data_IF_642376922350
#
_entry.id   IF_642376922350
#
_cell.length_a   1.000
_cell.length_b   1.000
_cell.length_c   1.000
_cell.angle_alpha   90.00
_cell.angle_beta   90.00
_cell.angle_gamma   90.00
#
_symmetry.space_group_name_H-M   'P 1'
#
loop_
_entity.id
_entity.type
_entity.pdbx_description
1 polymer ?
#
# COMPACT_ATOMS: atom_id res chain seq x y z
N UNK A 1 25.57 -12.20 -13.96
CA UNK A 1 24.83 -13.23 -13.42
C UNK A 1 23.27 -13.11 -12.96
N UNK A 2 22.04 -13.56 -12.52
CA UNK A 2 21.28 -13.19 -11.76
C UNK A 2 21.68 -13.75 -10.40
N UNK A 3 21.48 -12.78 -9.48
CA UNK A 3 21.55 -13.04 -7.66
C UNK A 3 19.90 -12.84 -7.16
N UNK A 4 18.89 -14.09 -7.65
CA UNK A 4 17.89 -13.71 -6.74
C UNK A 4 17.88 -14.39 -5.73
N UNK A 5 17.37 -13.77 -4.62
CA UNK A 5 17.63 -14.71 -3.26
C UNK A 5 16.10 -15.39 -2.92
N UNK A 6 14.81 -14.61 -3.69
CA UNK A 6 13.67 -15.35 -3.37
C UNK A 6 13.09 -15.52 -4.70
N UNK A 7 12.50 -16.77 -5.06
CA UNK A 7 11.70 -16.80 -6.01
C UNK A 7 9.92 -16.67 -6.19
N UNK A 8 9.87 -15.74 -5.01
CA UNK A 8 7.86 -15.43 -4.79
C UNK A 8 8.12 -13.98 -5.41
N UNK A 9 6.93 -14.00 -6.18
CA UNK A 9 6.67 -12.43 -6.14
C UNK A 9 6.42 -11.74 -5.05
N UNK A 10 6.19 -10.62 -4.85
CA UNK A 10 7.28 -9.63 -5.86
C UNK A 10 8.98 -9.39 -5.48
N UNK A 11 9.98 -9.91 -6.60
CA UNK A 11 11.12 -10.32 -6.35
C UNK A 11 11.93 -9.11 -7.04
N UNK A 12 13.13 -8.91 -6.28
CA UNK A 12 13.77 -7.85 -6.65
C UNK A 12 14.80 -9.01 -7.15
N UNK A 13 15.55 -8.06 -8.35
CA UNK A 13 16.63 -8.52 -8.95
C UNK A 13 17.28 -7.82 -9.36
N UNK A 14 18.59 -8.13 -9.11
CA UNK A 14 20.07 -7.45 -9.09
C UNK A 14 20.66 -7.93 -11.00
N UNK A 15 21.33 -7.60 -11.54
CA UNK A 15 21.62 -7.84 -12.54
C UNK A 15 22.96 -7.17 -13.23
N UNK A 16 23.58 -8.55 -13.18
CA UNK A 16 25.21 -8.14 -13.30
C UNK A 16 25.48 -8.48 -14.53
N UNK A 17 25.52 -7.45 -15.54
CA UNK A 17 26.09 -7.54 -16.62
C UNK A 17 27.57 -7.52 -17.27
N UNK A 18 27.97 -8.79 -18.25
CA UNK A 18 29.28 -9.66 -18.15
C UNK A 18 30.15 -8.99 -19.84
N UNK A 19 29.13 -8.73 -20.29
CA UNK A 19 29.38 -8.14 -21.80
C UNK A 19 30.56 -7.72 -21.36
N UNK A 20 31.63 -7.62 -22.76
CA UNK A 20 32.88 -6.99 -23.23
C UNK A 20 32.86 -5.92 -24.08
N UNK A 21 33.55 -4.88 -24.24
CA UNK A 21 33.60 -4.24 -25.28
C UNK A 21 32.72 -3.43 -25.85
N UNK A 22 31.65 -3.90 -25.12
CA UNK A 22 30.17 -3.19 -25.83
C UNK A 22 29.95 -1.70 -25.38
N UNK A 23 29.56 -0.37 -26.43
CA UNK A 23 29.01 0.37 -26.17
C UNK A 23 27.69 1.00 -25.66
N UNK A 24 26.69 0.17 -25.65
CA UNK A 24 25.52 0.50 -25.47
C UNK A 24 24.61 -1.11 -24.86
N UNK A 25 23.78 -0.60 -24.01
CA UNK A 25 23.04 -1.67 -23.51
C UNK A 25 21.58 -1.79 -23.64
N UNK A 26 20.80 -2.64 -24.39
CA UNK A 26 19.66 -2.73 -23.70
C UNK A 26 18.56 -4.14 -22.92
N UNK A 27 18.11 -3.64 -22.35
CA UNK A 27 17.44 -4.70 -21.10
C UNK A 27 16.21 -4.74 -21.60
N UNK A 28 15.55 -6.15 -21.95
CA UNK A 28 14.32 -6.10 -21.81
C UNK A 28 13.80 -7.41 -20.72
N UNK A 29 13.31 -7.27 -19.54
CA UNK A 29 12.86 -7.60 -18.79
C UNK A 29 11.40 -8.94 -18.74
N UNK A 30 11.28 -8.68 -19.85
CA UNK A 30 9.88 -10.04 -20.33
C UNK A 30 8.51 -9.35 -19.78
N UNK A 31 8.68 -8.65 -19.04
CA UNK A 31 7.44 -8.04 -18.59
C UNK A 31 6.74 -6.72 -19.20
N UNK A 32 7.36 -5.99 -20.16
CA UNK A 32 7.12 -5.05 -20.86
C UNK A 32 7.21 -3.72 -20.25
N UNK A 33 9.04 -3.77 -19.89
CA UNK A 33 10.02 -3.08 -19.19
C UNK A 33 11.25 -3.18 -19.48
N UNK A 34 11.74 -2.11 -20.16
CA UNK A 34 13.00 -1.38 -20.31
C UNK A 34 13.92 -1.39 -19.33
N UNK A 35 15.55 -1.02 -19.65
CA UNK A 35 16.74 -0.46 -19.12
C UNK A 35 17.82 -0.29 -20.03
N UNK A 36 18.19 0.66 -19.99
CA UNK A 36 19.10 0.93 -20.80
C UNK A 36 20.72 0.93 -19.62
N UNK A 37 20.57 0.73 -18.56
CA UNK A 37 21.96 1.02 -17.61
C UNK A 37 22.77 -0.28 -17.61
N UNK A 38 23.97 0.18 -17.57
CA UNK A 38 24.78 -1.13 -17.67
C UNK A 38 24.42 -1.98 -16.82
N UNK A 39 24.38 -2.33 -15.42
CA UNK A 39 23.87 -3.60 -14.50
C UNK A 39 22.31 -2.98 -13.55
N UNK A 40 21.39 -2.83 -14.31
CA UNK A 40 19.87 -2.38 -13.95
C UNK A 40 19.80 -3.21 -12.61
N UNK A 41 18.77 -2.71 -11.75
CA UNK A 41 17.98 -3.64 -10.78
C UNK A 41 16.61 -3.66 -11.37
N UNK A 42 15.86 -4.38 -10.69
CA UNK A 42 14.59 -4.84 -11.26
C UNK A 42 13.27 -5.24 -10.44
N UNK A 43 12.39 -4.87 -10.22
CA UNK A 43 11.16 -5.94 -9.31
C UNK A 43 10.37 -6.31 -10.28
N UNK A 44 10.05 -7.58 -10.08
CA UNK A 44 9.09 -8.29 -10.84
C UNK A 44 7.95 -7.86 -9.83
N UNK A 45 6.67 -7.91 -10.16
CA UNK A 45 5.22 -7.51 -9.19
C UNK A 45 4.32 -8.96 -9.34
N UNK A 46 4.56 -9.59 -10.74
CA UNK A 46 3.75 -10.45 -10.62
C UNK A 46 4.66 -11.85 -10.95
N UNK A 47 3.75 -13.07 -10.43
CA UNK A 47 4.93 -14.82 -10.97
C UNK A 47 4.50 -14.63 -12.13
N UNK A 48 5.21 -16.10 -12.32
CA UNK A 48 4.97 -16.53 -13.46
C UNK A 48 6.65 -16.61 -14.20
N UNK A 49 6.72 -16.41 -15.86
CA UNK A 49 7.81 -17.03 -16.45
C UNK A 49 8.50 -15.77 -17.23
N UNK A 50 9.65 -15.45 -17.25
CA UNK A 50 10.15 -14.29 -17.45
C UNK A 50 11.39 -14.39 -18.73
N UNK A 51 10.77 -14.33 -19.73
CA UNK A 51 12.59 -14.28 -20.72
C UNK A 51 13.26 -12.69 -20.61
N UNK A 52 14.19 -12.85 -19.80
CA UNK A 52 14.80 -11.52 -19.71
C UNK A 52 16.43 -11.81 -20.97
N UNK A 53 16.42 -10.37 -21.39
CA UNK A 53 16.94 -10.49 -22.83
C UNK A 53 18.17 -8.93 -22.70
N UNK A 54 19.28 -9.35 -22.83
CA UNK A 54 20.15 -8.52 -23.14
C UNK A 54 20.68 -8.37 -24.04
N UNK A 55 20.66 -7.46 -24.54
CA UNK A 55 21.63 -6.41 -26.15
C UNK A 55 22.75 -5.76 -25.75
N UNK A 56 24.11 -6.26 -26.34
CA UNK A 56 24.65 -5.15 -26.27
C UNK A 56 25.34 -5.06 -27.18
N UNK A 57 25.32 -3.94 -27.54
CA UNK A 57 26.05 -3.34 -28.93
C UNK A 57 27.31 -2.35 -29.12
N UNK A 58 27.96 -3.02 -30.17
CA UNK A 58 29.54 -2.20 -30.55
C UNK A 58 29.34 -1.81 -31.93
N UNK A 59 29.04 0.07 -32.32
CA UNK A 59 28.47 0.21 -33.73
C UNK A 59 27.53 -0.10 -34.29
N UNK A 60 27.92 -1.08 -35.78
CA UNK A 60 26.89 -2.15 -36.33
C UNK A 60 26.83 -3.68 -35.72
N UNK A 61 26.91 -3.74 -34.90
CA UNK A 61 27.52 -5.12 -33.94
C UNK A 61 26.36 -5.62 -32.63
N UNK A 62 25.73 -6.28 -32.93
CA UNK A 62 25.05 -6.37 -31.70
C UNK A 62 24.90 -8.14 -31.28
N UNK A 63 24.69 -8.16 -30.03
CA UNK A 63 25.04 -9.66 -29.40
C UNK A 63 23.79 -9.60 -28.24
N UNK A 64 23.06 -10.68 -28.51
CA UNK A 64 21.84 -10.88 -27.27
C UNK A 64 21.70 -12.52 -26.46
N UNK A 65 21.72 -11.93 -25.53
CA UNK A 65 21.84 -13.20 -24.56
C UNK A 65 20.39 -13.26 -23.76
N UNK A 66 19.71 -14.65 -23.90
CA UNK A 66 18.39 -14.71 -22.93
C UNK A 66 18.64 -15.38 -21.68
N UNK A 67 17.53 -14.96 -20.69
CA UNK A 67 17.70 -15.73 -19.40
C UNK A 67 16.61 -16.22 -18.73
N UNK A 68 15.87 -17.28 -18.76
CA UNK A 68 14.14 -17.63 -18.37
C UNK A 68 14.35 -16.66 -16.23
N UNK A 69 13.82 -16.26 -16.30
CA UNK A 69 13.29 -16.19 -14.46
C UNK A 69 11.73 -16.95 -14.44
N UNK A 70 11.71 -17.55 -13.14
CA UNK A 70 10.53 -18.04 -12.60
C UNK A 70 9.95 -17.45 -11.40
N UNK A 71 8.99 -16.95 -11.01
CA UNK A 71 8.17 -16.46 -9.82
C UNK A 71 7.34 -17.20 -9.42
N UNK A 72 7.08 -17.80 -8.50
CA UNK A 72 5.57 -18.13 -7.43
C UNK A 72 4.64 -17.13 -7.01
N UNK A 73 3.66 -17.23 -7.15
CA UNK A 73 3.10 -16.77 -6.27
C UNK A 73 2.76 -16.19 -5.35
N UNK A 74 2.69 -14.80 -4.70
CA UNK A 74 2.76 -14.95 -3.36
C UNK A 74 1.75 -15.85 -2.12
N UNK A 75 1.89 -16.59 -0.97
CA UNK A 75 0.89 -17.35 -0.57
C UNK A 75 -0.79 -16.09 0.15
N UNK A 76 -0.10 -14.99 0.10
CA UNK A 76 -0.53 -13.99 1.14
C UNK A 76 -0.74 -13.25 -0.13
N UNK A 77 -2.42 -12.41 -0.16
CA UNK A 77 -2.62 -11.35 -1.21
C UNK A 77 -2.00 -10.34 -0.63
N UNK A 78 -0.87 -9.79 -1.13
CA UNK A 78 -0.13 -8.51 -1.29
C UNK A 78 -0.60 -7.33 -2.16
N UNK A 79 -0.81 -6.20 -2.28
CA UNK A 79 -0.55 -5.05 -2.61
C UNK A 79 0.14 -4.01 -2.59
N UNK A 80 1.11 -3.74 -3.43
CA UNK A 80 1.60 -2.69 -3.36
C UNK A 80 1.14 -1.14 -4.03
N UNK A 81 1.59 -0.25 -2.78
CA UNK A 81 0.63 0.71 -3.31
C UNK A 81 2.34 2.09 -3.25
N UNK A 82 2.55 2.57 -4.60
CA UNK A 82 3.57 3.37 -4.45
C UNK A 82 3.02 5.04 -4.84
N UNK A 83 4.28 5.22 -3.71
CA UNK A 83 3.66 7.03 -3.83
C UNK A 83 4.72 8.00 -3.59
N UNK A 84 4.32 9.12 -3.85
CA UNK A 84 5.43 10.31 -4.11
C UNK A 84 6.77 10.10 -3.12
N UNK A 85 6.14 9.60 -2.26
CA UNK A 85 7.19 9.78 -0.84
C UNK A 85 7.98 8.27 -0.51
N UNK A 86 7.66 7.50 -1.35
CA UNK A 86 8.04 5.80 -1.53
C UNK A 86 7.02 4.69 -1.67
N UNK A 87 7.08 3.07 -1.56
CA UNK A 87 6.38 2.35 -1.59
C UNK A 87 5.80 2.09 0.02
N UNK A 88 4.85 1.14 -0.41
CA UNK A 88 4.50 0.46 0.81
C UNK A 88 4.18 -1.25 -0.07
N UNK A 89 4.08 -2.06 1.02
CA UNK A 89 3.39 -3.40 0.69
C UNK A 89 2.77 -3.71 2.06
N UNK A 90 1.42 -3.63 1.09
CA UNK A 90 0.32 -4.43 2.26
C UNK A 90 -0.37 -5.84 2.22
N UNK A 91 -0.51 -6.27 3.03
CA UNK A 91 -0.96 -7.90 3.20
C UNK A 91 -2.53 -7.41 3.18
N UNK A 92 -3.76 -8.12 2.60
CA UNK A 92 -4.62 -8.22 2.85
C UNK A 92 -5.40 -9.20 3.77
N UNK A 93 -6.42 -9.01 4.54
CA UNK A 93 -7.18 -9.88 5.07
C UNK A 93 -8.05 -10.84 4.80
N UNK A 94 -8.25 -12.01 4.89
CA UNK A 94 -9.03 -12.90 4.26
C UNK A 94 -10.30 -13.22 5.14
N UNK A 95 -10.31 -12.58 6.38
CA UNK A 95 -11.75 -12.62 7.15
C UNK A 95 -12.00 -11.49 6.68
N UNK A 96 -11.50 -10.49 5.81
CA UNK A 96 -12.53 -9.58 5.65
C UNK A 96 -12.34 -9.49 3.93
N UNK A 97 -13.77 -10.27 3.83
CA UNK A 97 -13.73 -10.53 2.10
C UNK A 97 -14.35 -9.47 1.27
N UNK A 98 -15.27 -9.51 1.58
CA UNK A 98 -15.62 -8.35 0.88
C UNK A 98 -14.62 -6.60 0.71
N UNK A 99 -14.11 -6.28 1.69
CA UNK A 99 -12.86 -4.91 1.54
C UNK A 99 -11.90 -5.85 0.50
N UNK A 100 -11.46 -6.74 1.03
CA UNK A 100 -10.58 -7.49 0.26
C UNK A 100 -10.45 -7.31 -1.36
N UNK A 101 -11.57 -8.12 -1.78
CA UNK A 101 -11.52 -8.01 -3.01
C UNK A 101 -12.05 -6.83 -4.15
N UNK A 102 -12.99 -6.02 -3.14
CA UNK A 102 -13.41 -5.18 -3.67
C UNK A 102 -12.31 -4.14 -3.95
N UNK A 103 -11.19 -3.71 -2.89
CA UNK A 103 -9.79 -3.28 -3.10
C UNK A 103 -8.83 -3.59 -3.88
N UNK A 104 -8.76 -4.88 -4.25
CA UNK A 104 -8.28 -5.64 -5.68
C UNK A 104 -9.11 -5.48 -6.82
N UNK A 105 -10.31 -5.07 -6.81
CA UNK A 105 -11.20 -4.68 -8.08
C UNK A 105 -10.69 -3.69 -8.66
N UNK A 106 -10.91 -2.24 -7.42
CA UNK A 106 -10.41 -0.89 -7.79
C UNK A 106 -8.70 -0.70 -8.07
N UNK A 107 -7.83 -1.72 -7.60
CA UNK A 107 -6.35 -1.53 -7.40
C UNK A 107 -6.23 -1.99 -9.57
N UNK A 108 -6.90 -3.05 -9.68
CA UNK A 108 -7.04 -3.87 -11.08
C UNK A 108 -7.13 -3.17 -11.86
N UNK A 109 -8.67 -2.16 -11.83
CA UNK A 109 -8.80 -1.33 -12.63
C UNK A 109 -7.69 0.28 -12.98
N UNK A 110 -6.85 0.33 -12.04
CA UNK A 110 -6.25 1.50 -11.77
C UNK A 110 -6.52 3.07 -11.28
N UNK A 111 -7.64 2.30 -10.37
CA UNK A 111 -8.76 3.18 -9.89
C UNK A 111 -8.19 4.19 -8.75
N UNK A 112 -7.19 3.85 -8.05
CA UNK A 112 -6.60 4.08 -7.11
C UNK A 112 -5.48 5.36 -7.88
N UNK A 113 -5.04 4.99 -8.74
CA UNK A 113 -3.33 5.39 -9.94
C UNK A 113 -4.13 7.21 -10.01
N UNK A 114 -2.59 7.79 -9.26
CA UNK A 114 -2.59 9.65 -9.08
C UNK A 114 -3.90 10.20 -8.70
N UNK A 115 -4.15 9.39 -7.40
CA UNK A 115 -4.84 10.06 -6.25
C UNK A 115 -4.02 10.72 -5.03
N UNK A 116 -4.35 11.69 -4.16
CA UNK A 116 -3.97 12.08 -3.21
C UNK A 116 -4.40 11.33 -2.21
N UNK A 117 -3.35 11.42 -1.05
CA UNK A 117 -4.02 11.54 0.37
C UNK A 117 -4.20 13.18 0.77
N UNK A 118 -5.22 13.02 0.59
CA UNK A 118 -6.22 13.98 0.87
C UNK A 118 -6.48 14.75 2.64
N UNK A 119 -6.19 13.74 3.30
CA UNK A 119 -7.08 14.29 4.60
C UNK A 119 -5.31 13.55 5.21
N UNK A 120 -4.63 14.05 6.09
CA UNK A 120 -3.18 13.90 6.72
C UNK A 120 -3.01 14.64 8.37
N UNK A 121 -3.49 13.27 9.04
CA UNK A 121 -3.40 13.57 10.39
C UNK A 121 -1.97 13.09 11.84
N UNK A 122 -1.32 13.64 11.72
CA UNK A 122 0.09 13.34 12.74
C UNK A 122 -0.37 12.69 13.67
N UNK A 123 -0.22 11.75 14.01
CA UNK A 123 -0.59 11.07 15.42
C UNK A 123 -1.49 10.02 15.03
N UNK A 124 -2.50 9.84 14.13
CA UNK A 124 -3.79 9.50 13.96
C UNK A 124 -3.50 8.20 12.78
N UNK A 125 -3.78 9.18 11.30
CA UNK A 125 -4.01 8.71 9.99
C UNK A 125 -3.59 9.42 8.94
N UNK A 126 -3.62 8.56 7.50
CA UNK A 126 -3.52 9.05 6.60
C UNK A 126 -4.64 8.22 5.68
N UNK A 127 -5.11 9.50 4.89
CA UNK A 127 -6.48 9.38 4.42
C UNK A 127 -6.62 9.35 2.93
N UNK A 128 -6.71 8.13 2.26
CA UNK A 128 -6.69 8.64 0.32
C UNK A 128 -8.11 7.79 0.54
N UNK A 129 -8.37 7.55 -1.65
CA UNK A 129 -9.14 6.44 -1.82
C UNK A 129 -10.29 7.58 -2.98
N UNK A 130 -10.09 8.51 -2.54
CA UNK A 130 -11.39 9.73 -3.26
C UNK A 130 -11.06 9.92 -4.60
N UNK A 131 -12.29 9.58 -5.32
CA UNK A 131 -11.47 9.30 -6.85
C UNK A 131 -11.05 10.99 -7.46
N UNK A 132 -11.99 11.84 -6.50
CA UNK A 132 -12.57 13.34 -7.03
C UNK A 132 -10.87 13.84 -6.80
N UNK A 133 -9.87 13.34 -5.94
CA UNK A 133 -8.52 13.76 -5.87
C UNK A 133 -7.82 14.15 -6.76
N UNK A 134 -7.85 12.96 -8.36
CA UNK A 134 -6.93 13.04 -9.08
C UNK A 134 -6.24 14.43 -10.08
N UNK A 135 -7.64 14.90 -9.97
CA UNK A 135 -7.13 16.35 -10.74
C UNK A 135 -7.70 17.70 -9.91
N UNK A 136 -7.87 17.22 -8.44
CA UNK A 136 -8.07 18.38 -7.80
C UNK A 136 -7.47 19.81 -7.28
N UNK A 137 -8.42 20.51 -7.67
CA UNK A 137 -7.45 22.31 -7.65
C UNK A 137 -7.11 22.36 -6.14
N UNK A 138 -5.89 22.94 -5.89
CA UNK A 138 -5.23 23.91 -4.56
C UNK A 138 -6.23 24.27 -3.80
N UNK A 139 -7.06 23.87 -2.84
CA UNK A 139 -7.74 23.69 -1.70
C UNK A 139 -9.54 23.47 -2.17
N UNK A 140 -9.36 22.72 -3.04
CA UNK A 140 -10.59 22.03 -2.92
C UNK A 140 -10.97 20.82 -1.93
N UNK A 141 -12.38 21.16 -1.43
CA UNK A 141 -12.75 19.99 -0.36
C UNK A 141 -13.01 18.77 -1.04
N UNK A 142 -12.18 17.98 -0.51
CA UNK A 142 -12.34 16.17 -0.53
C UNK A 142 -12.71 15.55 0.28
N UNK A 143 -12.71 14.06 0.39
CA UNK A 143 -13.32 13.20 1.20
C UNK A 143 -14.71 12.52 0.79
N UNK A 144 -15.09 12.91 -0.05
CA UNK A 144 -17.48 12.49 -0.20
C UNK A 144 -17.04 11.84 -1.42
N UNK A 145 -16.16 11.68 -2.43
CA UNK A 145 -16.22 10.74 -3.77
C UNK A 145 -16.17 9.64 -3.56
N UNK A 146 -16.42 8.75 -4.49
CA UNK A 146 -16.02 7.28 -4.42
C UNK A 146 -17.29 6.81 -5.74
N UNK A 147 -16.83 5.61 -5.91
CA UNK A 147 -17.86 4.70 -7.24
C UNK A 147 -18.95 4.37 -6.80
N UNK A 148 -19.75 5.11 -6.29
CA UNK A 148 -21.03 5.12 -6.15
C UNK A 148 -22.15 3.83 -5.51
N UNK A 149 -21.31 3.23 -4.45
CA UNK A 149 -21.39 1.76 -3.86
C UNK A 149 -20.98 2.25 -2.46
N UNK A 150 -21.38 1.43 -1.43
CA UNK A 150 -20.64 1.04 -0.37
C UNK A 150 -20.39 -0.16 0.25
N UNK A 151 -19.84 -0.36 0.78
CA UNK A 151 -19.28 -2.09 1.43
C UNK A 151 -20.13 -2.60 2.47
N UNK A 152 -20.44 -3.48 2.84
CA UNK A 152 -21.23 -3.87 4.21
C UNK A 152 -19.83 -3.96 5.21
N UNK A 153 -19.84 -3.16 6.40
CA UNK A 153 -18.88 -3.22 7.75
C UNK A 153 -18.21 -5.29 8.04
N UNK A 154 -17.31 -4.99 7.58
CA UNK A 154 -16.17 -6.43 8.52
C UNK A 154 -15.83 -6.14 9.63
N UNK A 155 -16.55 -6.32 10.89
CA UNK A 155 -15.89 -6.13 11.96
C UNK A 155 -15.26 -7.66 12.56
N UNK A 156 -13.99 -7.66 12.78
CA UNK A 156 -13.53 -9.19 13.06
C UNK A 156 -12.42 -8.51 14.63
N UNK A 157 -13.08 -9.30 15.73
CA UNK A 157 -12.41 -9.10 16.77
C UNK A 157 -10.51 -9.07 16.88
N UNK A 158 -9.88 -10.14 16.14
CA UNK A 158 -8.56 -9.91 15.90
C UNK A 158 -7.64 -8.81 15.52
N UNK A 159 -8.72 -7.99 13.98
CA UNK A 159 -8.20 -7.09 13.28
C UNK A 159 -8.46 -5.93 13.98
N UNK A 160 -7.30 -4.80 14.70
CA UNK A 160 -7.30 -3.41 15.55
C UNK A 160 -6.42 -3.09 14.69
N UNK A 161 -6.86 -1.80 14.95
CA UNK A 161 -6.34 -0.38 14.98
C UNK A 161 -4.73 -0.26 15.01
N UNK A 162 -4.11 -0.72 14.72
CA UNK A 162 -2.41 -1.03 15.32
C UNK A 162 -1.82 0.26 13.97
N UNK A 163 -0.45 0.57 14.19
CA UNK A 163 0.16 1.15 13.19
C UNK A 163 0.34 0.17 11.83
N UNK A 164 0.20 1.10 10.73
CA UNK A 164 -0.20 -0.24 9.46
C UNK A 164 -1.27 -0.65 9.23
N UNK A 165 -1.99 -0.71 10.09
CA UNK A 165 -3.58 -1.31 9.35
C UNK A 165 -4.33 -0.74 8.58
N UNK A 166 -4.65 -0.98 7.62
CA UNK A 166 -5.46 -0.48 6.40
C UNK A 166 -6.65 -0.68 6.79
N UNK A 167 -7.50 0.39 6.82
CA UNK A 167 -9.02 0.55 7.48
C UNK A 167 -9.99 1.42 6.58
N UNK A 168 -10.96 0.93 6.30
CA UNK A 168 -12.00 1.63 5.54
C UNK A 168 -12.65 2.97 6.08
N UNK A 169 -12.94 3.92 5.40
CA UNK A 169 -13.46 4.98 5.85
C UNK A 169 -14.77 5.30 5.68
N UNK A 170 -15.76 5.66 6.44
CA UNK A 170 -17.18 5.81 6.74
C UNK A 170 -17.65 6.81 6.61
N UNK A 171 -18.79 7.29 6.38
CA UNK A 171 -20.07 8.43 7.13
C UNK A 171 -20.03 7.96 8.67
N UNK A 172 -20.61 9.31 9.42
CA UNK A 172 -20.44 8.88 10.82
C UNK A 172 -22.28 8.33 11.10
N UNK A 173 -22.22 7.96 12.10
CA UNK A 173 -23.17 6.68 12.72
C UNK A 173 -24.51 7.64 12.62
N UNK A 174 -24.61 8.87 12.56
CA UNK A 174 -26.02 9.80 12.36
C UNK A 174 -26.80 9.65 10.93
N UNK A 175 -25.76 9.63 9.94
CA UNK A 175 -26.08 9.50 8.36
C UNK A 175 -25.75 7.66 7.80
N UNK A 176 -25.02 6.65 8.81
CA UNK A 176 -24.72 5.79 8.14
C UNK A 176 -24.61 5.29 9.48
N UNK A 177 -26.05 4.30 9.65
CA UNK A 177 -26.03 3.60 11.02
C UNK A 177 -25.57 2.33 10.74
N UNK A 178 -25.63 1.83 9.80
CA UNK A 178 -25.34 0.64 9.18
C UNK A 178 -23.69 0.51 9.51
N UNK A 179 -22.95 1.45 9.54
CA UNK A 179 -21.30 1.70 9.80
C UNK A 179 -21.02 1.03 8.40
N UNK A 180 -21.57 1.09 7.16
CA UNK A 180 -21.43 0.44 5.81
C UNK A 180 -19.73 1.42 5.64
N UNK A 181 -19.08 1.05 5.16
CA UNK A 181 -17.69 1.59 4.59
C UNK A 181 -18.00 2.25 3.28
N UNK A 182 -16.78 3.12 2.92
CA UNK A 182 -16.79 3.92 1.76
C UNK A 182 -16.29 2.54 0.50
N UNK A 183 -17.08 3.15 -0.48
CA UNK A 183 -16.49 2.13 -1.71
C UNK A 183 -15.30 2.21 -1.87
N UNK A 184 -14.34 3.12 -1.80
CA UNK A 184 -13.06 3.41 -1.82
C UNK A 184 -12.38 4.21 -1.26
N UNK A 185 -12.67 4.89 -0.34
CA UNK A 185 -12.11 5.33 0.64
C UNK A 185 -11.49 4.85 1.73
N UNK A 186 -10.21 4.88 1.79
CA UNK A 186 -9.11 4.39 2.87
C UNK A 186 -8.46 5.17 3.71
N UNK A 187 -7.62 4.86 5.09
CA UNK A 187 -6.88 4.99 5.46
C UNK A 187 -6.11 4.28 6.33
N UNK A 188 -4.70 4.45 6.20
CA UNK A 188 -3.63 3.91 6.63
C UNK A 188 -3.66 4.58 8.04
N UNK A 189 -3.22 3.67 9.33
CA UNK A 189 -3.19 4.43 10.50
C UNK A 189 -2.10 4.65 11.00
N UNK A 190 -1.61 5.79 11.35
CA UNK A 190 -0.27 6.26 11.59
C UNK A 190 -0.03 5.70 13.30
N UNK A 191 -0.90 6.06 14.02
CA UNK A 191 -1.27 6.58 15.68
C UNK A 191 0.21 6.40 16.52
N UNK A 192 -0.39 6.89 17.88
CA UNK A 192 1.07 7.11 18.83
C UNK A 192 0.76 5.83 19.68
N UNK A 193 1.98 5.19 20.31
CA UNK A 193 2.34 4.52 21.24
C UNK A 193 0.98 4.98 23.15
N UNK A 194 0.13 3.80 22.98
CA UNK A 194 -0.79 4.52 24.30
C UNK A 194 0.15 3.41 25.83
N UNK A 195 -0.10 4.39 26.82
CA UNK A 195 0.10 3.94 27.95
C UNK A 195 -0.69 2.33 28.34
N UNK A 196 -0.25 1.88 29.38
CA UNK A 196 -1.29 0.62 29.89
C UNK A 196 -2.37 1.24 30.38
N UNK A 197 -2.54 2.30 31.27
CA UNK A 197 -4.01 2.91 31.64
C UNK A 197 -4.62 3.73 30.64
N UNK A 198 -3.83 4.08 29.86
CA UNK A 198 -4.98 4.47 28.66
C UNK A 198 -5.89 2.67 28.48
N UNK A 199 -4.87 1.91 27.69
CA UNK A 199 -5.51 0.83 27.19
C UNK A 199 -6.46 0.70 28.34
N UNK A 200 -6.48 0.24 29.33
CA UNK A 200 -7.24 -0.30 30.62
C UNK A 200 -8.61 0.81 30.66
N UNK A 201 -8.65 2.19 30.77
CA UNK A 201 -9.76 2.71 30.91
C UNK A 201 -10.45 2.07 29.42
N UNK A 202 -10.06 1.80 28.45
CA UNK A 202 -10.41 1.96 26.85
C UNK A 202 -11.14 0.62 26.97
N UNK A 203 -10.14 -0.86 27.34
CA UNK A 203 -10.89 -1.50 27.78
C UNK A 203 -12.96 -2.01 28.87
N UNK A 204 -12.14 -0.94 29.72
CA UNK A 204 -13.24 -1.09 30.47
C UNK A 204 -14.33 -0.05 30.04
N UNK A 205 -14.33 0.87 28.65
CA UNK A 205 -15.27 1.73 28.55
C UNK A 205 -16.19 0.87 27.59
N UNK A 206 -15.49 0.13 26.45
CA UNK A 206 -16.23 -1.03 25.48
C UNK A 206 -16.36 -2.01 25.51
N UNK A 207 -16.13 -2.16 26.95
CA UNK A 207 -16.65 -3.76 27.36
C UNK A 207 -15.66 -5.06 26.95
N UNK A 208 -14.64 -4.71 26.35
CA UNK A 208 -13.39 -5.86 26.21
C UNK A 208 -12.24 -5.50 26.27
N UNK A 209 -11.35 -6.74 26.20
CA UNK A 209 -9.75 -7.22 26.70
C UNK A 209 -9.29 -6.93 25.12
N UNK A 210 -7.73 -6.84 24.95
CA UNK A 210 -6.78 -7.25 24.57
C UNK A 210 -6.22 -8.27 24.58
N UNK A 211 -5.54 -9.10 23.91
CA UNK A 211 -4.83 -9.68 23.92
C UNK A 211 -3.08 -8.92 24.49
N UNK A 212 -2.41 -9.98 24.95
CA UNK A 212 -1.08 -9.56 25.43
C UNK A 212 -0.13 -8.55 24.30
N UNK A 213 -0.34 -9.83 23.19
CA UNK A 213 0.44 -9.10 21.79
C UNK A 213 -0.37 -7.83 21.34
N UNK A 214 -1.54 -7.84 21.24
CA UNK A 214 -2.06 -6.58 21.20
C UNK A 214 -1.87 -5.22 21.88
N UNK A 215 -1.47 -5.72 23.10
CA UNK A 215 -1.42 -4.62 24.18
C UNK A 215 0.24 -4.35 23.59
N UNK A 216 1.01 -5.04 23.54
CA UNK A 216 2.62 -4.89 23.07
C UNK A 216 2.99 -4.09 22.20
N UNK A 217 1.46 -4.28 21.31
CA UNK A 217 1.87 -3.25 19.47
C UNK A 217 1.45 -2.13 19.91
N UNK A 218 0.26 -2.04 20.24
CA UNK A 218 -0.85 -0.90 20.81
C UNK A 218 0.56 0.58 22.07
N UNK A 219 0.77 -0.54 22.77
CA UNK A 219 1.81 0.40 23.35
C UNK A 219 3.61 0.60 23.20
N UNK A 220 4.10 -0.24 22.05
CA UNK A 220 5.19 0.04 21.27
C UNK A 220 5.34 0.68 20.35
N UNK A 221 4.74 -0.01 19.32
CA UNK A 221 4.24 1.14 17.88
C UNK A 221 3.18 2.22 17.60
N UNK A 222 2.13 1.54 18.85
CA UNK A 222 0.63 2.66 18.61
C UNK A 222 0.06 2.02 17.42
N UNK A 223 -1.36 2.98 17.62
CA UNK A 223 -2.72 2.33 16.98
C UNK A 223 -3.31 3.60 17.31
N UNK A 224 -5.06 3.75 16.76
CA UNK A 224 -6.24 4.10 17.00
C UNK A 224 -7.15 3.51 17.32
N UNK A 225 -7.05 2.53 18.68
CA UNK A 225 -8.12 1.79 19.51
C UNK A 225 -9.16 2.05 19.69
N UNK A 226 -9.05 3.70 19.74
CA UNK A 226 -10.24 4.26 19.79
C UNK A 226 -11.63 3.72 18.31
N UNK A 227 -11.33 3.20 17.52
CA UNK A 227 -11.94 3.05 15.94
C UNK A 227 -12.24 1.48 15.89
N UNK A 228 -11.62 0.92 16.52
CA UNK A 228 -12.17 -0.71 16.94
C UNK A 228 -13.27 -0.95 17.23
N UNK A 229 -14.12 -1.76 16.45
CA UNK A 229 -15.17 -2.81 16.37
C UNK A 229 -15.93 -1.73 16.13
N UNK A 230 -15.82 -0.26 15.50
CA UNK A 230 -16.66 0.69 14.75
C UNK A 230 -15.78 0.97 12.86
N UNK A 231 -14.80 0.83 12.64
CA UNK A 231 -14.21 0.93 11.49
C UNK A 231 -13.83 -0.52 10.77
N UNK A 232 -14.13 -1.06 9.75
CA UNK A 232 -13.17 -2.46 9.48
C UNK A 232 -11.90 -1.76 9.07
N UNK A 233 -11.38 -2.72 9.70
CA UNK A 233 -9.57 -3.51 8.94
C UNK A 233 -9.45 -4.09 8.50
N UNK A 234 -8.82 -4.12 7.13
CA UNK A 234 -9.03 -5.16 6.15
C UNK A 234 -7.94 -5.36 5.71
N UNK A 235 -6.63 -4.82 5.97
CA UNK A 235 -5.39 -5.26 6.03
C UNK A 235 -3.96 -4.60 6.60
N UNK A 236 -2.80 -4.94 6.72
CA UNK A 236 -1.84 -4.68 7.56
C UNK A 236 -0.48 -4.66 6.61
N UNK A 237 0.25 -2.67 6.74
CA UNK A 237 1.45 -3.04 5.92
C UNK A 237 2.48 -3.67 6.46
N UNK A 238 3.46 -4.25 5.26
CA UNK A 238 4.05 -5.43 6.03
C UNK A 238 5.52 -4.89 5.95
N UNK A 239 5.64 -4.51 4.73
CA UNK A 239 6.42 -3.29 3.80
C UNK A 239 6.60 -1.93 3.64
N UNK A 240 7.38 -1.32 4.46
CA UNK A 240 7.25 0.57 4.12
C UNK A 240 6.89 1.14 5.03
N UNK A 241 6.62 0.70 6.38
CA UNK A 241 5.52 1.16 7.73
C UNK A 241 6.61 2.63 8.04
N UNK A 242 7.65 2.88 7.72
CA UNK A 242 8.39 4.24 7.77
C UNK A 242 7.71 5.49 6.50
N UNK A 243 7.02 4.74 5.70
CA UNK A 243 6.18 6.09 4.78
C UNK A 243 5.18 6.18 5.02
N UNK A 244 4.41 5.65 6.14
CA UNK A 244 3.37 6.23 6.90
C UNK A 244 4.12 7.32 7.60
N UNK A 245 5.05 7.37 8.48
CA UNK A 245 5.26 8.56 8.63
C UNK A 245 5.86 9.73 8.41
N UNK A 246 6.84 9.38 6.92
CA UNK A 246 6.90 10.65 6.07
C UNK A 246 5.48 11.51 5.36
N UNK A 247 4.58 10.56 5.05
CA UNK A 247 3.04 11.10 4.75
C UNK A 247 2.62 12.05 6.43
N UNK A 248 2.38 11.29 7.24
CA UNK A 248 1.88 11.93 8.10
C UNK A 248 2.84 13.15 8.67
N UNK A 249 3.84 13.28 8.50
CA UNK A 249 4.71 14.16 8.68
C UNK A 249 4.58 15.57 7.58
N UNK A 250 4.14 15.65 6.99
CA UNK A 250 4.16 16.49 5.84
C UNK A 250 3.10 17.52 6.70
N UNK A 251 3.62 19.23 6.15
CA UNK A 251 2.45 19.99 6.52
C UNK A 251 1.10 20.23 6.03
N UNK A 252 0.15 20.40 6.82
CA UNK A 252 -1.47 20.73 6.38
C UNK A 252 -1.97 21.24 6.95
N UNK A 253 -3.05 22.10 6.00
CA UNK A 253 -3.73 23.48 6.33
C UNK A 253 -4.49 23.32 7.64
N UNK A 254 -5.68 23.79 7.48
CA UNK A 254 -6.76 23.65 8.80
C UNK A 254 -8.33 22.98 8.56
N UNK A 255 -8.11 21.90 7.15
CA UNK A 255 -8.61 20.70 7.08
C UNK A 255 -7.77 19.51 6.95
N UNK A 256 -6.88 20.00 7.25
CA UNK A 256 -5.67 18.49 7.41
C UNK A 256 -5.35 18.21 5.84
N UNK A 257 -5.18 18.91 5.17
CA UNK A 257 -5.06 18.64 3.39
C UNK A 257 -3.87 19.02 3.35
N UNK A 258 -2.69 18.18 2.62
CA UNK A 258 -1.40 18.58 2.87
C UNK A 258 -1.20 19.95 2.15
N UNK A 259 -0.57 20.17 2.43
CA UNK A 259 0.00 21.64 1.61
C UNK A 259 0.94 21.27 0.18
N UNK A 260 1.54 20.28 0.31
CA UNK A 260 2.30 19.81 -1.41
C UNK A 260 1.17 18.60 -1.23
N UNK A 261 0.82 17.89 -2.37
CA UNK A 261 0.29 16.85 -2.81
C UNK A 261 1.17 16.22 -2.52
N UNK A 262 0.71 15.08 -1.45
CA UNK A 262 0.66 13.61 -1.66
C UNK A 262 0.52 12.55 -1.95
N UNK A 263 1.21 11.94 -3.40
CA UNK A 263 -0.04 10.87 -4.57
C UNK A 263 0.68 9.87 -4.12
N UNK A 264 -0.93 8.93 -4.23
CA UNK A 264 -0.69 7.74 -4.74
C UNK A 264 -0.37 7.36 -5.97
N UNK A 265 1.06 7.12 -6.67
CA UNK A 265 1.38 7.21 -8.06
C UNK A 265 0.50 5.72 -8.35
N UNK A 266 0.43 4.56 -8.07
CA UNK A 266 0.33 3.17 -8.40
C UNK A 266 -0.39 2.41 -7.40
N UNK A 267 -1.09 1.51 -7.34
CA UNK A 267 -1.84 0.30 -6.79
C UNK A 267 -1.81 -0.47 -7.95
N UNK A 268 -0.78 -2.03 -7.35
CA UNK A 268 -0.79 -2.95 -7.95
C UNK A 268 -0.82 -3.75 -7.32
N UNK A 269 -1.77 -5.10 -7.24
CA UNK A 269 -1.42 -6.34 -6.60
C UNK A 269 -0.92 -7.16 -7.29
N UNK A 270 -0.09 -7.68 -6.19
CA UNK A 270 1.26 -8.68 -6.32
C UNK A 270 0.53 -9.80 -6.48
N UNK A 271 0.60 -10.57 -7.60
CA UNK A 271 0.20 -11.92 -8.08
C UNK A 271 1.58 -13.34 -8.23
#
# INVERSE_FOLDING_TARGET
>A
MVNTKDNTAPAKVDFDNQSKKAETYLWDFGDGTTSTDISPKHKYITSGKYTVKLTATKGKKTHTMEKELIFEAPHDCLVEMETTLGSITIKLHDSTPQHRDNFIKLAETEYYDNMLFHRVINGFMIQGGDPDSKNAKKGQRLGVGGPGYTVPAEFVDGLIHIKGALSAARQGDAVNPEKRSSGSQFYLVQGKPLSAGQLDQMEWQKGYKYTAEQREILTTQGGTPFLDKDYTVFGQVVKGLDIIDKVAGVQTDGADRPLEDVKIIKVRVIK
#
